data_IF_432544758314
#
_entry.id   IF_432544758314
#
_cell.length_a   1.000
_cell.length_b   1.000
_cell.length_c   1.000
_cell.angle_alpha   90.00
_cell.angle_beta   90.00
_cell.angle_gamma   90.00
#
_symmetry.space_group_name_H-M   'P 1'
#
loop_
_entity.id
_entity.type
_entity.pdbx_description
1 polymer ?
#
# COMPACT_ATOMS: atom_id res chain seq x y z
N UNK A 1 -9.71 -75.78 -17.15
CA UNK A 1 -9.97 -75.86 -18.84
C UNK A 1 -10.10 -74.38 -18.69
N UNK A 2 -9.39 -73.72 -19.28
CA UNK A 2 -9.31 -72.49 -20.55
C UNK A 2 -10.17 -71.52 -20.61
N UNK A 3 -11.35 -71.56 -19.49
CA UNK A 3 -12.60 -70.24 -19.56
C UNK A 3 -12.71 -69.11 -18.90
N UNK A 4 -11.68 -69.49 -17.38
CA UNK A 4 -11.11 -68.02 -16.62
C UNK A 4 -10.28 -67.45 -17.46
N UNK A 5 -9.84 -67.61 -18.22
CA UNK A 5 -8.67 -66.91 -18.47
C UNK A 5 -9.17 -65.62 -19.59
N UNK A 6 -10.12 -65.89 -20.69
CA UNK A 6 -10.68 -64.99 -21.39
C UNK A 6 -11.39 -63.58 -21.35
N UNK A 7 -12.12 -63.77 -20.02
CA UNK A 7 -13.11 -63.09 -18.99
C UNK A 7 -12.26 -62.17 -18.67
N UNK A 8 -11.03 -62.17 -18.21
CA UNK A 8 -10.28 -61.28 -17.24
C UNK A 8 -9.46 -59.86 -18.54
N UNK A 9 -9.88 -60.92 -20.16
CA UNK A 9 -8.68 -59.56 -20.95
C UNK A 9 -9.99 -58.49 -21.05
N UNK A 10 -10.95 -58.62 -21.08
CA UNK A 10 -12.00 -57.54 -21.75
C UNK A 10 -12.54 -56.30 -21.05
N UNK A 11 -11.99 -56.35 -19.58
CA UNK A 11 -12.12 -54.95 -18.45
C UNK A 11 -10.92 -54.29 -18.98
N UNK A 12 -10.26 -53.81 -19.98
CA UNK A 12 -8.98 -53.34 -19.59
C UNK A 12 -9.19 -52.40 -20.85
N UNK A 13 -10.03 -51.60 -21.42
CA UNK A 13 -10.40 -50.72 -22.52
C UNK A 13 -11.54 -49.78 -21.90
N UNK A 14 -11.25 -49.26 -20.67
CA UNK A 14 -11.70 -47.76 -20.55
C UNK A 14 -10.72 -46.78 -20.49
N UNK A 15 -10.60 -46.30 -21.96
CA UNK A 15 -8.97 -45.34 -22.13
C UNK A 15 -9.90 -44.39 -21.57
N UNK A 16 -9.10 -44.24 -20.12
CA UNK A 16 -8.44 -43.18 -18.91
C UNK A 16 -8.20 -42.26 -20.42
N UNK A 17 -8.51 -40.75 -21.17
CA UNK A 17 -7.97 -39.66 -21.58
C UNK A 17 -7.76 -39.18 -20.42
N UNK A 18 -6.45 -39.63 -19.19
CA UNK A 18 -6.01 -38.06 -18.53
C UNK A 18 -5.72 -36.95 -19.30
N UNK A 19 -6.51 -36.20 -19.64
CA UNK A 19 -6.50 -34.94 -20.14
C UNK A 19 -5.18 -34.70 -19.29
N UNK A 20 -3.82 -34.32 -19.14
CA UNK A 20 -3.09 -33.80 -18.29
C UNK A 20 -3.05 -32.59 -18.11
N UNK A 21 -4.14 -32.19 -17.15
CA UNK A 21 -5.03 -31.05 -17.15
C UNK A 21 -3.78 -29.90 -16.90
N UNK A 22 -3.56 -28.84 -17.81
CA UNK A 22 -2.90 -27.99 -17.52
C UNK A 22 -2.83 -27.51 -16.27
N UNK A 23 -1.82 -27.83 -15.43
CA UNK A 23 -1.85 -27.18 -14.06
C UNK A 23 -1.83 -25.99 -14.18
N UNK A 24 -3.30 -25.51 -13.43
CA UNK A 24 -3.55 -23.77 -13.32
C UNK A 24 -2.21 -23.83 -12.58
N UNK A 25 -1.57 -22.52 -13.71
CA UNK A 25 -0.20 -22.10 -12.65
C UNK A 25 -0.98 -21.01 -11.65
N UNK A 26 -0.56 -21.55 -10.08
CA UNK A 26 -1.23 -20.67 -9.02
C UNK A 26 -0.68 -19.81 -8.94
N UNK A 27 -0.93 -18.23 -9.65
CA UNK A 27 0.06 -17.29 -9.34
C UNK A 27 0.59 -16.76 -8.08
N UNK A 28 1.66 -17.29 -7.85
CA UNK A 28 2.66 -17.22 -6.53
C UNK A 28 2.68 -15.36 -5.98
N UNK A 29 1.80 -15.19 -4.97
CA UNK A 29 2.14 -14.22 -4.47
C UNK A 29 3.47 -13.59 -4.53
N UNK A 30 3.75 -12.09 -4.38
CA UNK A 30 5.11 -11.44 -4.90
C UNK A 30 4.95 -10.64 -2.94
N UNK A 31 6.39 -11.38 -2.81
CA UNK A 31 6.79 -10.93 -1.41
C UNK A 31 7.19 -9.67 -1.36
N UNK A 32 6.92 -8.60 -0.41
CA UNK A 32 7.69 -7.13 -0.55
C UNK A 32 8.62 -7.36 0.58
N UNK A 33 8.68 -7.71 1.62
CA UNK A 33 9.23 -7.27 3.35
C UNK A 33 8.80 -8.44 3.71
N UNK A 34 9.35 -8.58 4.67
CA UNK A 34 8.96 -9.72 5.94
C UNK A 34 9.95 -8.80 6.78
N UNK A 35 9.38 -9.14 8.21
CA UNK A 35 9.77 -8.81 9.40
C UNK A 35 8.93 -9.10 10.56
N UNK A 36 9.99 -9.87 11.91
CA UNK A 36 8.90 -10.92 13.20
C UNK A 36 8.17 -11.87 12.33
N UNK A 37 6.69 -12.25 12.73
CA UNK A 37 6.02 -12.42 12.12
C UNK A 37 4.83 -12.30 11.32
N UNK A 38 5.50 -11.20 10.35
CA UNK A 38 4.72 -10.75 9.05
C UNK A 38 5.41 -10.60 7.77
N UNK A 39 4.58 -11.51 7.07
CA UNK A 39 4.90 -11.45 5.61
C UNK A 39 4.09 -10.15 4.92
N UNK A 40 4.65 -9.20 4.27
CA UNK A 40 3.80 -8.17 3.54
C UNK A 40 3.94 -8.46 1.57
N UNK A 41 2.58 -9.04 1.25
CA UNK A 41 2.80 -9.90 -0.23
C UNK A 41 1.85 -9.01 -0.82
N UNK A 42 1.50 -8.42 -2.28
CA UNK A 42 0.68 -8.62 -3.26
C UNK A 42 0.30 -9.85 -3.78
N UNK A 43 -0.77 -10.35 -3.31
CA UNK A 43 -1.93 -10.95 -3.79
C UNK A 43 -2.57 -10.68 -5.00
N UNK A 44 -2.64 -11.88 -5.88
CA UNK A 44 -4.01 -11.90 -7.10
C UNK A 44 -4.66 -12.63 -7.09
N UNK A 45 -5.72 -12.16 -7.14
CA UNK A 45 -7.14 -12.91 -6.69
C UNK A 45 -8.30 -12.82 -8.07
N UNK A 46 -9.17 -13.57 -8.11
CA UNK A 46 -10.16 -13.18 -9.24
C UNK A 46 -10.77 -11.77 -9.04
N UNK A 47 -10.85 -11.15 -8.08
CA UNK A 47 -11.56 -10.35 -7.55
C UNK A 47 -10.45 -8.78 -7.87
N UNK A 48 -9.41 -9.10 -8.26
CA UNK A 48 -8.25 -8.11 -8.59
C UNK A 48 -7.29 -8.21 -7.34
N UNK A 49 -5.76 -7.35 -7.47
CA UNK A 49 -4.46 -7.31 -6.73
C UNK A 49 -4.88 -6.32 -5.38
N UNK A 50 -4.15 -7.08 -4.47
CA UNK A 50 -4.08 -6.30 -3.37
C UNK A 50 -2.93 -6.59 -2.32
N UNK A 51 -2.67 -5.83 -1.66
CA UNK A 51 -1.65 -5.57 -0.57
C UNK A 51 -1.81 -6.28 0.58
N UNK A 52 -1.30 -7.08 1.10
CA UNK A 52 -1.96 -7.78 2.53
C UNK A 52 -0.71 -7.87 3.60
N UNK A 53 -0.90 -7.92 5.00
CA UNK A 53 -0.14 -8.54 5.79
C UNK A 53 -0.43 -9.78 6.11
N UNK A 54 0.40 -10.71 5.86
CA UNK A 54 0.08 -12.37 6.63
C UNK A 54 0.77 -12.22 7.85
N UNK A 55 -0.23 -12.33 8.99
CA UNK A 55 0.57 -12.19 10.56
C UNK A 55 0.33 -13.84 11.24
N UNK A 56 1.41 -14.31 11.07
CA UNK A 56 1.68 -15.42 11.89
C UNK A 56 1.72 -15.60 13.52
N UNK A 57 0.82 -16.20 13.56
CA UNK A 57 0.29 -16.24 15.15
C UNK A 57 -0.01 -18.27 15.64
N UNK A 58 1.84 -18.62 15.53
CA UNK A 58 1.01 -19.82 15.97
C UNK A 58 1.13 -20.84 14.91
N UNK A 59 -0.22 -21.06 14.89
CA UNK A 59 -0.99 -21.86 13.24
C UNK A 59 -1.61 -21.04 12.72
N UNK A 60 -1.79 -20.34 13.78
CA UNK A 60 -2.92 -19.05 12.55
C UNK A 60 -2.26 -18.21 11.34
N UNK A 61 -2.96 -18.46 10.91
CA UNK A 61 -2.09 -16.77 9.75
C UNK A 61 -3.38 -15.99 9.78
N UNK A 62 -3.50 -14.58 10.07
CA UNK A 62 -4.26 -13.28 10.13
C UNK A 62 -3.85 -12.82 8.71
N UNK A 63 -4.67 -12.24 7.99
CA UNK A 63 -4.10 -11.22 6.73
C UNK A 63 -4.96 -10.16 7.12
N UNK A 64 -4.25 -9.06 6.96
CA UNK A 64 -4.33 -7.51 6.93
C UNK A 64 -4.62 -6.98 5.82
N UNK A 65 -5.70 -6.64 5.32
CA UNK A 65 -5.76 -5.76 3.90
C UNK A 65 -4.82 -4.79 3.80
N UNK A 66 -4.44 -4.42 3.47
CA UNK A 66 -3.33 -2.87 3.25
C UNK A 66 -3.78 -2.03 2.40
N UNK A 67 -3.65 -2.13 1.27
CA UNK A 67 -4.30 -1.74 -0.05
C UNK A 67 -5.14 -2.55 -0.73
N UNK A 68 -6.12 -2.25 -1.57
CA UNK A 68 -6.32 -2.72 -2.78
C UNK A 68 -5.64 -1.83 -4.21
N UNK A 69 -5.28 -2.63 -4.99
CA UNK A 69 -4.98 -2.06 -6.06
C UNK A 69 -5.76 -2.02 -7.63
N UNK A 70 -6.24 -0.82 -7.84
CA UNK A 70 -7.03 -0.16 -8.62
C UNK A 70 -6.06 -0.78 -10.32
N UNK A 71 -5.16 -0.78 -10.20
CA UNK A 71 -4.11 -0.87 -11.35
C UNK A 71 -3.02 -2.07 -11.33
N UNK A 72 -3.22 -2.88 -12.03
CA UNK A 72 -2.57 -4.14 -12.16
C UNK A 72 -1.07 -3.99 -12.09
N UNK A 73 -0.39 -2.78 -12.46
CA UNK A 73 1.28 -2.59 -12.20
C UNK A 73 1.48 -1.46 -11.01
N UNK A 74 1.24 -1.96 -9.90
CA UNK A 74 1.84 -1.66 -8.30
C UNK A 74 3.09 -2.12 -8.47
N UNK A 75 3.79 -1.18 -8.21
CA UNK A 75 5.38 -1.09 -8.49
C UNK A 75 5.62 -0.43 -6.83
N UNK A 76 5.64 -0.66 -6.23
CA UNK A 76 6.12 0.01 -4.57
C UNK A 76 7.49 0.09 -4.78
N UNK A 77 8.18 1.79 -4.40
CA UNK A 77 9.54 1.21 -4.36
C UNK A 77 9.73 1.65 -2.93
N UNK A 78 10.60 0.94 -1.88
CA UNK A 78 11.32 1.20 -0.58
C UNK A 78 9.99 1.07 0.42
N UNK A 79 9.21 -0.34 -0.11
CA UNK A 79 8.21 -1.21 1.23
C UNK A 79 9.10 -1.18 2.23
N UNK A 80 8.26 -1.05 3.27
CA UNK A 80 9.02 -1.46 4.36
C UNK A 80 7.99 -1.92 5.53
N UNK A 81 8.02 -2.55 6.18
CA UNK A 81 7.20 -2.99 7.22
C UNK A 81 8.77 -2.56 8.57
N UNK A 82 8.45 -1.86 10.09
CA UNK A 82 8.80 -1.76 10.60
C UNK A 82 8.29 -1.96 12.12
N UNK A 83 8.75 -2.80 12.90
CA UNK A 83 8.03 -2.50 14.12
C UNK A 83 8.24 -1.51 15.49
N UNK A 84 7.63 -0.87 16.36
CA UNK A 84 7.62 -0.07 17.45
C UNK A 84 7.15 -0.06 18.40
N UNK A 85 7.37 0.44 20.07
CA UNK A 85 6.82 0.24 20.82
C UNK A 85 6.71 1.26 21.99
N UNK A 86 5.49 1.27 21.71
CA UNK A 86 4.93 2.80 22.66
C UNK A 86 4.15 2.00 24.12
N UNK A 87 4.02 2.39 24.83
CA UNK A 87 3.03 2.31 26.37
C UNK A 87 2.82 0.94 26.21
N UNK A 88 4.39 0.11 26.29
CA UNK A 88 4.23 -1.12 26.36
C UNK A 88 3.63 -2.39 25.48
N UNK A 89 2.88 -1.41 24.51
CA UNK A 89 2.15 -2.41 23.25
C UNK A 89 3.22 -2.09 21.94
N UNK A 90 3.18 -3.45 21.20
CA UNK A 90 4.21 -3.75 19.61
C UNK A 90 3.17 -3.11 18.66
N UNK A 91 3.19 -2.20 17.57
CA UNK A 91 2.74 -2.04 16.55
C UNK A 91 4.08 -1.96 15.42
N UNK A 92 3.10 -1.51 14.35
CA UNK A 92 3.59 -1.90 12.96
C UNK A 92 3.35 -0.27 11.96
N UNK A 93 5.02 0.07 11.85
CA UNK A 93 4.42 1.36 10.48
C UNK A 93 4.83 0.38 9.30
N UNK A 94 3.90 0.42 8.42
CA UNK A 94 4.23 0.50 6.80
C UNK A 94 4.31 1.39 5.86
N UNK A 95 5.44 1.40 5.27
CA UNK A 95 5.47 2.51 4.18
C UNK A 95 6.08 2.07 3.00
N UNK A 96 5.78 2.63 1.90
CA UNK A 96 6.27 2.83 0.81
C UNK A 96 5.71 4.04 -0.03
N UNK A 97 7.00 4.23 -1.24
CA UNK A 97 6.75 4.92 -2.00
C UNK A 97 6.29 4.41 -3.69
N UNK A 98 4.66 5.60 -4.36
CA UNK A 98 4.75 5.34 -5.24
C UNK A 98 5.44 6.49 -6.52
N UNK A 99 5.62 6.52 -7.71
CA UNK A 99 5.83 7.36 -8.93
C UNK A 99 4.54 7.27 -9.78
N UNK A 100 3.52 8.72 -9.72
CA UNK A 100 2.55 8.70 -11.09
C UNK A 100 3.19 9.84 -11.79
N UNK A 101 2.99 9.60 -12.97
CA UNK A 101 3.69 10.31 -14.51
C UNK A 101 2.11 10.53 -14.94
N UNK A 102 2.09 11.51 -15.86
CA UNK A 102 0.89 12.16 -16.98
C UNK A 102 1.66 12.70 -17.42
N UNK A 103 1.14 12.38 -18.84
CA UNK A 103 2.00 12.87 -19.85
C UNK A 103 0.98 13.48 -20.79
N UNK A 104 0.39 14.47 -21.36
CA UNK A 104 -0.29 14.39 -22.36
C UNK A 104 0.13 15.91 -22.90
N UNK A 105 -0.30 16.20 -24.28
CA UNK A 105 0.15 17.55 -24.96
C UNK A 105 0.32 18.37 -24.62
N UNK A 106 -0.18 18.99 -23.56
CA UNK A 106 -0.73 20.22 -23.04
C UNK A 106 0.08 20.10 -21.17
N UNK A 107 0.50 19.09 -20.83
CA UNK A 107 0.63 19.09 -19.69
C UNK A 107 1.61 17.70 -19.35
N UNK A 108 2.19 18.00 -18.41
CA UNK A 108 3.56 17.00 -17.99
C UNK A 108 3.49 17.01 -16.27
N UNK A 109 3.10 15.84 -15.58
CA UNK A 109 2.79 15.94 -14.10
C UNK A 109 3.79 14.69 -13.90
N UNK A 110 4.89 14.54 -12.81
CA UNK A 110 5.27 13.66 -12.08
C UNK A 110 4.91 13.65 -10.58
N UNK A 111 4.18 12.85 -10.15
CA UNK A 111 3.92 12.79 -8.61
C UNK A 111 4.63 12.04 -7.64
N UNK A 112 5.07 12.01 -6.61
CA UNK A 112 5.69 11.20 -5.78
C UNK A 112 4.46 11.22 -4.44
N UNK A 113 4.37 9.54 -4.51
CA UNK A 113 3.52 9.32 -3.06
C UNK A 113 3.72 8.27 -2.00
N UNK A 114 3.77 9.33 -0.89
CA UNK A 114 4.45 8.01 -0.30
C UNK A 114 2.84 7.73 1.18
N UNK A 115 3.13 6.88 1.34
CA UNK A 115 2.03 6.47 2.22
C UNK A 115 2.40 5.67 3.59
N UNK A 116 2.15 5.79 4.56
CA UNK A 116 2.42 5.73 6.07
C UNK A 116 1.09 4.63 6.65
N UNK A 117 1.13 3.57 7.12
CA UNK A 117 0.23 3.08 7.86
C UNK A 117 0.57 2.45 9.00
N UNK A 118 -0.32 3.20 10.28
CA UNK A 118 0.57 2.34 11.38
C UNK A 118 -0.86 1.18 11.62
N UNK A 119 -0.53 0.28 12.14
CA UNK A 119 -1.42 -0.92 12.20
C UNK A 119 -0.89 -1.88 13.50
N UNK A 120 -2.46 -2.12 14.45
CA UNK A 120 -2.28 -3.12 15.58
C UNK A 120 -2.55 -4.31 15.15
N UNK A 121 -1.37 -5.56 14.83
CA UNK A 121 -1.48 -6.57 14.48
C UNK A 121 -2.87 -7.44 15.31
N UNK A 122 -2.11 -7.35 16.36
CA UNK A 122 -3.04 -8.16 17.53
C UNK A 122 -4.96 -8.00 17.50
N UNK A 123 -5.21 -6.89 17.64
CA UNK A 123 -6.57 -6.04 17.13
C UNK A 123 -7.22 -6.21 15.41
N UNK A 124 -6.31 -6.06 15.16
CA UNK A 124 -6.46 -6.40 13.17
C UNK A 124 -6.73 -4.50 12.88
N UNK A 125 -6.53 -3.79 13.57
CA UNK A 125 -7.10 -2.32 13.46
C UNK A 125 -6.24 -1.24 12.58
N UNK A 126 -6.16 -0.53 11.89
CA UNK A 126 -5.58 0.22 11.20
C UNK A 126 -5.84 1.79 12.28
N UNK A 127 -4.38 1.89 12.90
CA UNK A 127 -4.48 3.24 13.87
C UNK A 127 -4.20 4.36 13.18
N UNK A 128 -3.22 4.72 11.50
CA UNK A 128 -3.50 5.46 11.09
C UNK A 128 -3.36 5.16 9.63
N UNK A 129 -4.25 5.64 8.48
CA UNK A 129 -3.59 5.69 7.19
C UNK A 129 -3.31 6.72 6.60
N UNK A 130 -1.82 7.74 6.23
CA UNK A 130 -1.56 9.07 5.62
C UNK A 130 -0.52 8.81 4.54
N UNK A 131 -1.67 9.62 3.62
CA UNK A 131 -1.22 9.49 1.87
C UNK A 131 -0.37 11.39 1.94
N UNK A 132 0.61 11.16 1.52
CA UNK A 132 1.54 12.73 1.26
C UNK A 132 1.89 12.26 -0.39
N UNK A 133 1.24 13.55 -1.34
CA UNK A 133 1.79 13.37 -2.72
C UNK A 133 2.33 14.91 -2.67
N UNK A 134 3.70 14.79 -3.42
CA UNK A 134 4.34 15.80 -3.89
C UNK A 134 4.44 15.78 -5.49
N UNK A 135 3.76 16.68 -6.29
CA UNK A 135 3.83 16.71 -7.92
C UNK A 135 4.29 17.93 -8.34
N UNK A 136 5.18 17.46 -9.22
CA UNK A 136 5.74 18.61 -10.12
C UNK A 136 5.13 18.71 -11.36
N UNK A 137 4.50 19.62 -11.57
CA UNK A 137 3.08 19.83 -12.99
C UNK A 137 4.58 20.91 -13.75
N UNK A 138 4.05 20.86 -15.23
CA UNK A 138 4.57 21.68 -16.14
C UNK A 138 3.50 21.67 -16.87
N UNK A 139 2.95 22.88 -17.29
CA UNK A 139 2.14 23.12 -18.07
C UNK A 139 1.81 23.60 -19.44
N UNK A 140 1.52 23.95 -20.65
CA UNK A 140 1.41 24.69 -21.31
C UNK A 140 0.33 25.51 -21.56
N UNK A 141 0.80 26.95 -21.76
CA UNK A 141 -0.81 28.04 -21.70
C UNK A 141 -0.38 28.68 -22.90
N UNK A 142 -2.05 28.87 -23.18
CA UNK A 142 -2.16 29.92 -24.57
C UNK A 142 -2.76 31.00 -24.22
N UNK A 143 -1.94 31.96 -24.76
CA UNK A 143 -1.78 33.47 -24.55
C UNK A 143 -3.11 33.75 -25.34
N UNK A 144 -3.55 32.67 -26.16
CA UNK A 144 -4.84 33.66 -27.26
C UNK A 144 -5.71 32.74 -27.61
N UNK A 145 -6.62 32.88 -27.95
CA UNK A 145 -7.77 31.55 -28.16
C UNK A 145 -7.65 30.94 -29.51
N UNK A 146 -6.64 31.49 -30.60
CA UNK A 146 -5.99 30.80 -31.78
C UNK A 146 -4.90 29.88 -31.23
N UNK A 147 -4.46 29.72 -30.20
CA UNK A 147 -3.37 28.72 -29.45
C UNK A 147 -2.02 29.04 -30.70
N UNK A 148 -1.92 30.50 -31.22
CA UNK A 148 -0.51 30.55 -32.06
C UNK A 148 0.19 30.85 -31.19
N UNK A 149 0.47 31.34 -29.43
CA UNK A 149 1.27 31.52 -28.68
C UNK A 149 0.77 31.19 -27.75
N UNK A 150 2.57 30.53 -27.22
CA UNK A 150 1.85 30.07 -25.80
C UNK A 150 3.54 30.47 -25.03
N UNK A 151 3.06 29.65 -23.63
CA UNK A 151 4.36 29.68 -22.73
C UNK A 151 4.31 28.37 -21.71
N UNK A 152 5.19 27.98 -21.02
CA UNK A 152 4.94 26.78 -20.37
C UNK A 152 5.27 27.96 -19.01
N UNK A 153 4.12 26.78 -17.83
CA UNK A 153 4.08 27.56 -16.63
C UNK A 153 4.88 26.04 -15.70
N UNK A 154 5.48 25.92 -14.83
CA UNK A 154 6.14 25.29 -13.37
C UNK A 154 5.19 25.46 -12.34
N UNK A 155 4.49 24.36 -11.78
CA UNK A 155 4.30 24.31 -10.64
C UNK A 155 4.60 23.06 -9.95
N UNK A 156 5.04 23.71 -8.08
CA UNK A 156 5.30 22.34 -7.46
C UNK A 156 3.62 22.15 -6.29
N UNK A 157 3.16 21.49 -6.42
CA UNK A 157 2.06 20.99 -5.53
C UNK A 157 2.43 20.18 -4.28
N UNK A 158 1.90 19.95 -3.11
CA UNK A 158 2.06 19.31 -1.89
C UNK A 158 0.34 18.89 -1.55
N UNK A 159 0.09 17.89 -1.24
CA UNK A 159 -0.98 17.41 -0.83
C UNK A 159 -1.28 16.12 0.27
N UNK A 160 -2.07 16.53 1.69
CA UNK A 160 -1.67 15.43 2.49
C UNK A 160 -0.82 15.51 3.80
N UNK A 161 -0.28 15.37 4.73
CA UNK A 161 0.59 15.53 5.47
C UNK A 161 1.78 14.71 5.50
N UNK A 162 2.78 15.21 5.39
CA UNK A 162 3.94 14.77 5.79
C UNK A 162 4.18 14.19 7.00
N UNK A 163 4.56 12.85 7.08
CA UNK A 163 4.57 12.01 8.40
C UNK A 163 5.82 11.77 8.96
N UNK A 164 5.91 11.58 10.53
CA UNK A 164 7.13 11.23 11.13
C UNK A 164 6.80 10.33 12.29
N UNK A 165 7.51 9.44 12.76
CA UNK A 165 7.53 8.29 13.74
C UNK A 165 8.26 8.78 14.48
N UNK A 166 8.33 9.23 15.75
CA UNK A 166 9.49 9.17 16.66
C UNK A 166 9.43 8.32 16.98
N UNK A 167 10.95 8.08 18.04
CA UNK A 167 11.08 6.80 18.89
C UNK A 167 10.25 6.18 20.02
N UNK A 168 9.89 7.27 20.68
CA UNK A 168 8.53 7.19 21.82
C UNK A 168 7.29 6.67 20.79
N UNK A 169 7.52 6.16 20.15
CA UNK A 169 6.15 5.79 19.01
C UNK A 169 5.27 6.83 18.86
N UNK A 170 4.70 7.92 19.27
CA UNK A 170 4.18 9.25 18.81
C UNK A 170 4.38 9.59 17.44
N UNK A 171 3.39 10.53 16.85
CA UNK A 171 3.67 10.51 15.15
C UNK A 171 3.48 12.21 14.86
N UNK A 172 4.29 12.89 14.26
CA UNK A 172 3.81 14.23 13.55
C UNK A 172 3.18 13.84 12.06
N UNK A 173 2.22 14.76 11.95
CA UNK A 173 1.54 15.12 10.96
C UNK A 173 1.98 16.47 10.57
N UNK A 174 2.60 17.20 9.25
CA UNK A 174 3.00 17.97 9.29
C UNK A 174 2.57 18.64 7.37
N UNK A 175 1.93 20.36 7.46
CA UNK A 175 2.05 20.91 6.72
C UNK A 175 2.86 21.71 6.47
N UNK A 176 2.48 22.86 5.36
CA UNK A 176 3.63 23.93 5.31
C UNK A 176 2.74 25.19 6.57
N UNK A 177 1.51 24.85 6.86
CA UNK A 177 0.96 25.75 8.04
C UNK A 177 0.00 25.36 9.32
N UNK A 178 0.81 23.69 9.48
CA UNK A 178 0.14 23.19 10.84
C UNK A 178 1.20 21.77 10.69
N UNK A 179 1.27 21.66 12.50
CA UNK A 179 1.53 20.42 13.00
C UNK A 179 1.40 19.94 13.89
N UNK A 180 0.72 19.07 13.67
CA UNK A 180 0.03 18.40 14.82
C UNK A 180 1.02 17.04 15.65
N UNK A 181 1.21 16.86 16.69
CA UNK A 181 1.43 15.87 17.11
C UNK A 181 0.55 14.50 17.93
N UNK A 182 1.03 13.39 17.94
CA UNK A 182 -0.41 12.35 18.19
C UNK A 182 0.48 11.90 19.30
N UNK A 183 -0.25 11.31 20.09
CA UNK A 183 0.41 9.97 21.12
C UNK A 183 -0.46 8.84 21.37
N UNK A 184 -0.25 7.68 21.41
CA UNK A 184 -1.22 6.47 21.95
C UNK A 184 -2.00 6.75 23.43
N UNK A 185 -2.82 6.88 22.99
CA UNK A 185 -3.88 6.55 24.10
C UNK A 185 -4.32 5.25 24.73
N UNK A 186 -3.89 4.45 25.77
CA UNK A 186 -4.27 2.75 25.87
C UNK A 186 -5.52 3.25 26.74
N UNK A 187 -6.51 3.87 26.95
CA UNK A 187 -7.55 3.68 27.68
C UNK A 187 -8.53 3.95 26.34
N UNK A 188 -8.34 5.17 25.49
CA UNK A 188 -9.20 4.71 24.09
C UNK A 188 -8.80 3.98 23.18
N UNK A 189 -7.69 2.95 23.27
CA UNK A 189 -6.76 2.19 21.83
C UNK A 189 -6.56 3.03 20.55
N UNK A 190 -6.42 4.34 20.78
CA UNK A 190 -6.30 4.93 19.78
C UNK A 190 -5.42 5.88 19.92
N UNK A 191 -4.69 6.88 19.18
CA UNK A 191 -4.06 7.99 18.66
C UNK A 191 -4.39 8.75 18.65
N UNK A 192 -4.33 9.86 19.68
CA UNK A 192 -4.80 11.58 19.85
C UNK A 192 -3.86 12.88 20.25
N UNK A 193 -4.34 14.26 19.40
CA UNK A 193 -3.56 15.04 19.87
C UNK A 193 -2.79 15.45 20.90
N UNK A 194 -1.98 15.31 21.17
CA UNK A 194 -1.40 16.34 22.00
C UNK A 194 -1.38 17.58 21.69
N UNK A 195 -2.64 18.17 22.88
CA UNK A 195 -2.75 19.49 22.74
C UNK A 195 -3.24 20.42 21.64
N UNK A 196 -3.62 21.75 21.13
CA UNK A 196 -3.72 22.56 19.90
C UNK A 196 -2.91 22.31 18.64
N UNK A 197 -3.19 22.08 17.43
CA UNK A 197 -2.26 22.14 16.52
C UNK A 197 -1.76 23.37 16.18
N UNK A 198 0.06 23.48 15.92
CA UNK A 198 0.38 24.29 15.78
C UNK A 198 0.11 24.95 14.24
N UNK A 199 -0.55 25.97 14.51
CA UNK A 199 -0.12 27.30 12.93
C UNK A 199 0.98 27.87 13.00
N UNK A 200 1.81 27.53 11.96
CA UNK A 200 3.01 28.45 11.37
C UNK A 200 2.44 29.71 11.00
N UNK A 201 1.74 30.59 11.55
CA UNK A 201 1.20 32.23 11.16
C UNK A 201 2.43 32.62 11.06
N UNK A 202 2.65 33.55 9.28
CA UNK A 202 3.86 34.12 9.41
C UNK A 202 4.03 35.41 10.00
N UNK A 203 4.12 36.17 11.11
CA UNK A 203 4.16 37.45 11.62
C UNK A 203 3.72 38.34 10.62
N UNK A 204 2.40 38.49 10.59
CA UNK A 204 2.12 39.72 9.71
C UNK A 204 3.02 40.67 9.75
N UNK A 205 4.15 41.49 9.35
CA UNK A 205 4.96 42.40 9.46
C UNK A 205 3.83 43.63 9.38
N UNK A 206 3.28 44.60 10.48
CA UNK A 206 2.97 45.54 10.39
C UNK A 206 3.63 47.19 9.93
#
# INVERSE_FOLDING_TARGET
MKKIFLLLILLVSTIGFSQKGKSKTTQKNVVLTKVDNISAEIISEKSGKRVVLFVKNGDKIDTLEVKKLDKTDFKPTGFVVKSFTTQGKKFYHVNWKEQVKTDTKLKKETSDITEDQLWDTETKTLLLGNLHKKSHIKETIFLDANKTASHDVEKNRSEGFEFTLNADGSFVLKTKTQNSTYVYNTASSKYEIKGAPKTSGGKKKK
#
